data_IF_961222085033
#
_entry.id   IF_961222085033
#
_cell.length_a   1.000
_cell.length_b   1.000
_cell.length_c   1.000
_cell.angle_alpha   90.00
_cell.angle_beta   90.00
_cell.angle_gamma   90.00
#
_symmetry.space_group_name_H-M   'P 1'
#
loop_
_entity.id
_entity.type
_entity.pdbx_description
1 polymer ?
#
# COMPACT_ATOMS: atom_id res chain seq x y z
N UNK A 1 -23.96 -48.57 58.79
CA UNK A 1 -23.51 -49.79 57.21
C UNK A 1 -24.31 -49.06 55.65
N UNK A 2 -23.54 -48.34 55.02
CA UNK A 2 -23.90 -47.16 54.20
C UNK A 2 -25.17 -47.29 53.62
N UNK A 3 -25.66 -46.33 53.36
CA UNK A 3 -26.60 -45.71 52.60
C UNK A 3 -25.93 -44.55 51.06
N UNK A 4 -25.71 -45.90 49.97
CA UNK A 4 -25.32 -44.98 48.55
C UNK A 4 -26.81 -44.70 48.13
N UNK A 5 -26.83 -43.07 47.89
CA UNK A 5 -27.79 -42.51 47.14
C UNK A 5 -26.89 -41.59 46.14
N UNK A 6 -26.62 -42.57 44.79
CA UNK A 6 -25.99 -41.59 43.78
C UNK A 6 -26.91 -41.85 42.73
N UNK A 7 -27.65 -40.42 42.69
CA UNK A 7 -28.54 -40.05 41.79
C UNK A 7 -27.72 -40.13 40.28
N UNK A 8 -28.08 -41.00 39.42
CA UNK A 8 -27.54 -41.15 38.17
C UNK A 8 -27.92 -39.69 36.87
N UNK A 9 -27.23 -38.58 36.75
CA UNK A 9 -28.48 -37.45 35.87
C UNK A 9 -27.21 -37.90 34.68
N UNK A 10 -28.47 -38.74 34.05
CA UNK A 10 -28.30 -38.56 32.66
C UNK A 10 -28.57 -37.46 31.92
N UNK A 11 -27.02 -37.24 31.21
CA UNK A 11 -27.32 -36.13 30.27
C UNK A 11 -27.12 -36.28 28.92
N UNK A 12 -28.34 -35.86 28.33
CA UNK A 12 -29.20 -36.28 27.03
C UNK A 12 -28.03 -35.00 26.12
N UNK A 13 -27.23 -35.69 25.71
CA UNK A 13 -26.36 -34.93 24.91
C UNK A 13 -27.42 -34.38 23.21
N UNK A 14 -28.13 -33.24 23.24
CA UNK A 14 -28.65 -32.47 22.04
C UNK A 14 -27.69 -32.26 21.00
N UNK A 15 -27.26 -33.51 20.23
CA UNK A 15 -26.62 -33.19 18.72
C UNK A 15 -27.55 -32.22 18.18
N UNK A 16 -27.09 -30.98 18.40
CA UNK A 16 -27.65 -29.91 16.89
C UNK A 16 -26.73 -30.25 15.62
N UNK A 17 -27.63 -30.91 14.76
CA UNK A 17 -27.54 -31.21 13.06
C UNK A 17 -27.54 -30.26 12.89
N UNK A 18 -26.35 -29.05 12.37
CA UNK A 18 -26.26 -28.28 11.67
C UNK A 18 -26.09 -28.76 10.23
N UNK A 19 -27.63 -28.98 9.74
CA UNK A 19 -27.15 -28.76 7.45
C UNK A 19 -26.43 -27.46 7.03
N UNK A 20 -25.12 -27.64 7.10
CA UNK A 20 -24.74 -26.70 6.34
C UNK A 20 -24.90 -27.08 4.43
N UNK A 21 -26.29 -26.29 4.68
CA UNK A 21 -26.33 -25.84 2.93
C UNK A 21 -25.06 -25.71 1.95
N UNK A 22 -24.69 -26.50 1.03
CA UNK A 22 -23.25 -26.23 0.50
C UNK A 22 -23.85 -24.73 -0.34
N UNK A 23 -23.15 -23.86 0.18
CA UNK A 23 -23.94 -22.64 -1.21
C UNK A 23 -22.74 -23.40 -2.02
N UNK A 24 -23.38 -23.67 -3.26
CA UNK A 24 -22.71 -23.66 -4.44
C UNK A 24 -22.07 -22.47 -5.02
N UNK A 25 -21.11 -21.57 -4.76
CA UNK A 25 -20.64 -21.08 -5.27
C UNK A 25 -20.55 -20.17 -7.02
N UNK A 26 -21.72 -20.00 -7.28
CA UNK A 26 -21.92 -19.66 -8.45
C UNK A 26 -20.71 -18.98 -9.02
N UNK A 27 -19.60 -18.76 -9.29
CA UNK A 27 -18.49 -17.99 -9.97
C UNK A 27 -19.78 -16.93 -10.80
N UNK A 28 -20.54 -15.95 -10.40
CA UNK A 28 -21.16 -14.41 -10.68
C UNK A 28 -20.06 -14.12 -11.18
N UNK A 29 -19.44 -13.81 -12.61
CA UNK A 29 -18.61 -12.52 -13.22
C UNK A 29 -19.29 -11.33 -13.27
N UNK A 30 -19.36 -10.82 -11.70
CA UNK A 30 -19.81 -9.06 -11.44
C UNK A 30 -19.16 -8.78 -12.63
N UNK A 31 -19.16 -7.64 -13.61
CA UNK A 31 -18.71 -6.58 -14.19
C UNK A 31 -18.06 -5.63 -12.94
N UNK A 32 -16.65 -6.34 -12.64
CA UNK A 32 -16.25 -5.00 -12.24
C UNK A 32 -16.03 -3.54 -12.06
N UNK A 33 -16.76 -2.98 -11.80
CA UNK A 33 -16.82 -1.54 -11.48
C UNK A 33 -15.82 -1.51 -9.74
N UNK A 34 -14.58 -1.86 -9.94
CA UNK A 34 -14.20 -1.62 -8.90
C UNK A 34 -13.80 -1.04 -7.84
N UNK A 35 -14.86 -0.98 -6.39
CA UNK A 35 -14.50 0.06 -5.66
C UNK A 35 -13.29 0.36 -5.79
N UNK A 36 -12.49 0.82 -5.85
CA UNK A 36 -11.05 1.46 -5.96
C UNK A 36 -10.29 2.16 -4.91
N UNK A 37 -10.95 1.39 -3.77
CA UNK A 37 -10.44 1.76 -2.50
C UNK A 37 -9.24 0.74 -1.51
N UNK A 38 -9.51 -0.10 -1.15
CA UNK A 38 -8.70 -0.84 -0.63
C UNK A 38 -7.84 -2.00 -1.33
N UNK A 39 -8.65 -2.36 -2.76
CA UNK A 39 -7.69 -2.69 -4.08
C UNK A 39 -7.03 -1.95 -4.71
N UNK A 40 -6.46 -0.26 -4.09
CA UNK A 40 -5.72 0.37 -4.70
C UNK A 40 -3.92 0.08 -3.98
N UNK A 41 -4.27 -0.99 -2.74
CA UNK A 41 -2.96 -1.14 -1.93
C UNK A 41 -2.11 -2.77 -2.61
N UNK A 42 -3.34 -3.54 -3.74
CA UNK A 42 -2.72 -4.79 -4.42
C UNK A 42 -2.26 -4.92 -5.62
N UNK A 43 -1.67 -4.77 -6.51
CA UNK A 43 -1.04 -4.92 -7.67
C UNK A 43 -1.53 -6.42 -8.51
N UNK A 44 -2.28 -6.05 -9.22
CA UNK A 44 -3.60 -7.14 -9.84
C UNK A 44 -4.19 -7.83 -9.21
N UNK A 45 -4.31 -7.51 -8.23
CA UNK A 45 -4.85 -8.64 -6.66
C UNK A 45 -4.46 -9.51 -6.47
N UNK A 46 -2.65 -9.24 -6.85
CA UNK A 46 -2.24 -10.45 -5.96
C UNK A 46 -1.25 -9.79 -4.75
N UNK A 47 -1.24 -10.92 -3.81
CA UNK A 47 -0.63 -10.06 -2.60
C UNK A 47 1.12 -10.46 -2.92
N UNK A 48 1.47 -11.11 -3.68
CA UNK A 48 2.98 -10.64 -3.86
C UNK A 48 2.96 -10.73 -5.52
N UNK A 49 2.99 -9.45 -6.02
CA UNK A 49 3.48 -9.58 -7.54
C UNK A 49 4.93 -10.04 -8.05
N UNK A 50 4.49 -10.75 -9.69
CA UNK A 50 5.79 -11.01 -10.13
C UNK A 50 6.87 -10.18 -10.20
N UNK A 51 7.86 -10.77 -10.34
CA UNK A 51 8.81 -9.61 -11.05
C UNK A 51 8.59 -8.98 -11.97
N UNK A 52 8.96 -7.49 -11.56
CA UNK A 52 8.95 -6.50 -12.69
C UNK A 52 10.02 -5.72 -12.78
N UNK A 53 10.19 -5.23 -13.93
CA UNK A 53 11.48 -4.58 -14.09
C UNK A 53 10.56 -3.27 -14.43
N UNK A 54 11.43 -1.92 -13.30
CA UNK A 54 10.90 -0.79 -13.16
C UNK A 54 12.13 -0.28 -13.42
N UNK A 55 11.38 0.96 -14.32
CA UNK A 55 12.64 2.32 -15.10
C UNK A 55 13.16 2.62 -13.76
N UNK A 56 13.73 3.95 -14.22
CA UNK A 56 14.59 5.21 -13.91
C UNK A 56 13.75 5.85 -12.72
N UNK A 57 14.50 6.07 -11.47
CA UNK A 57 14.02 7.22 -10.72
C UNK A 57 13.78 8.70 -10.97
N UNK A 58 13.23 9.71 -11.33
CA UNK A 58 12.67 10.97 -11.68
C UNK A 58 14.10 12.13 -11.20
N UNK A 59 14.73 12.28 -11.99
CA UNK A 59 16.05 13.36 -12.26
C UNK A 59 15.32 14.86 -11.67
N UNK A 60 16.21 15.76 -11.07
CA UNK A 60 15.72 16.95 -10.38
C UNK A 60 15.95 17.76 -11.52
N UNK A 61 16.40 17.65 -12.88
CA UNK A 61 16.64 18.48 -13.98
C UNK A 61 15.41 18.49 -14.42
N UNK A 62 14.71 16.95 -14.99
CA UNK A 62 13.12 16.83 -15.55
C UNK A 62 12.01 17.19 -14.50
N UNK A 63 12.30 17.47 -13.08
CA UNK A 63 11.04 17.90 -12.17
C UNK A 63 11.16 19.29 -12.08
N UNK A 64 12.38 20.00 -12.02
CA UNK A 64 12.84 21.46 -12.58
C UNK A 64 11.62 22.18 -13.81
N UNK A 65 11.23 21.62 -14.89
CA UNK A 65 10.91 22.29 -16.12
C UNK A 65 8.96 22.15 -16.07
N UNK A 66 8.59 21.35 -14.31
CA UNK A 66 7.10 20.64 -14.35
C UNK A 66 6.48 22.08 -13.29
N UNK A 67 5.20 22.37 -13.51
CA UNK A 67 4.37 23.31 -12.91
C UNK A 67 4.11 22.52 -11.58
N UNK A 68 3.85 23.82 -10.06
CA UNK A 68 3.62 22.60 -9.28
C UNK A 68 2.02 21.72 -8.94
N UNK A 69 1.45 22.02 -9.80
CA UNK A 69 0.28 21.24 -9.72
C UNK A 69 1.16 19.60 -10.79
N UNK A 70 1.77 19.92 -11.18
CA UNK A 70 2.03 18.51 -11.78
C UNK A 70 2.81 17.71 -10.82
N UNK A 71 3.86 18.37 -10.32
CA UNK A 71 5.00 18.14 -9.02
C UNK A 71 3.41 17.32 -7.94
N UNK A 72 2.76 18.14 -7.38
CA UNK A 72 1.48 18.26 -6.60
C UNK A 72 0.82 16.31 -7.32
N UNK A 73 0.51 16.11 -8.38
CA UNK A 73 0.06 14.85 -9.12
C UNK A 73 0.59 14.08 -9.14
N UNK A 74 1.68 14.46 -9.27
CA UNK A 74 2.78 13.30 -9.25
C UNK A 74 3.62 12.86 -8.30
N UNK A 75 2.89 13.70 -6.81
CA UNK A 75 3.84 13.32 -5.25
C UNK A 75 2.82 12.26 -5.14
N UNK A 76 1.53 12.10 -5.18
CA UNK A 76 0.36 11.42 -5.10
C UNK A 76 0.39 10.44 -5.57
N UNK A 77 0.72 10.49 -6.74
CA UNK A 77 1.21 8.70 -7.53
C UNK A 77 2.47 7.87 -7.31
N UNK A 78 3.43 8.95 -6.37
CA UNK A 78 4.33 8.20 -5.88
C UNK A 78 3.88 7.71 -4.57
N UNK A 79 3.40 8.25 -3.97
CA UNK A 79 2.66 8.00 -2.73
C UNK A 79 2.22 6.72 -2.51
N UNK A 80 1.13 6.84 -3.79
CA UNK A 80 0.02 5.29 -3.93
C UNK A 80 1.31 4.43 -4.26
N UNK A 81 2.15 4.50 -4.80
CA UNK A 81 3.44 3.34 -5.20
C UNK A 81 3.84 3.30 -4.35
N UNK A 82 4.46 4.16 -3.53
CA UNK A 82 4.86 3.90 -1.91
C UNK A 82 4.13 3.08 -1.37
N UNK A 83 2.74 3.41 -0.86
CA UNK A 83 1.69 2.56 -0.26
C UNK A 83 1.62 1.42 -0.57
N UNK A 84 1.64 0.82 -1.87
CA UNK A 84 1.66 -0.33 -2.38
C UNK A 84 2.96 -1.56 -2.46
N UNK A 85 4.08 -0.88 -2.16
CA UNK A 85 5.21 -1.70 -2.11
C UNK A 85 5.47 -2.01 0.04
N UNK A 86 4.73 -0.94 0.31
CA UNK A 86 4.63 -1.26 1.85
C UNK A 86 3.74 -2.33 2.37
N UNK A 87 2.88 -2.29 1.45
CA UNK A 87 2.08 -3.45 1.72
C UNK A 87 2.49 -4.32 1.72
N UNK A 88 3.14 -4.84 0.42
CA UNK A 88 3.54 -6.00 -0.31
C UNK A 88 4.99 -6.69 0.54
N UNK A 89 5.69 -5.62 1.07
CA UNK A 89 6.83 -5.45 2.10
C UNK A 89 6.02 -6.64 3.68
N UNK A 90 5.01 -5.72 4.03
CA UNK A 90 4.40 -7.10 5.32
C UNK A 90 4.12 -8.20 4.75
N UNK A 91 3.05 -7.91 3.58
CA UNK A 91 2.86 -9.65 3.43
C UNK A 91 4.40 -10.18 3.17
N UNK A 92 5.10 -10.10 2.10
CA UNK A 92 6.34 -10.85 1.98
C UNK A 92 7.38 -11.09 3.50
N UNK A 93 7.30 -10.01 4.69
CA UNK A 93 7.81 -10.56 5.60
C UNK A 93 6.65 -11.46 6.86
N UNK A 94 5.34 -11.39 6.59
CA UNK A 94 4.45 -12.36 6.90
C UNK A 94 4.02 -13.81 6.30
N UNK A 95 4.76 -14.01 5.24
CA UNK A 95 4.95 -14.97 4.70
C UNK A 95 6.72 -15.71 5.00
N UNK A 96 7.36 -15.15 5.63
CA UNK A 96 8.67 -15.62 5.80
C UNK A 96 9.78 -15.15 4.47
N UNK A 97 9.18 -14.48 3.62
CA UNK A 97 9.97 -14.23 2.52
C UNK A 97 11.04 -13.16 2.75
N UNK A 98 12.65 -13.81 2.85
CA UNK A 98 13.76 -12.61 3.19
C UNK A 98 13.97 -11.37 2.09
N UNK A 99 14.47 -10.73 3.11
CA UNK A 99 14.34 -9.12 2.10
C UNK A 99 15.21 -9.03 1.40
N UNK A 100 15.95 -10.41 0.96
CA UNK A 100 17.54 -10.14 -0.43
C UNK A 100 16.28 -10.66 -1.44
N UNK A 101 15.78 -11.48 -0.96
CA UNK A 101 14.70 -12.10 -2.22
C UNK A 101 13.88 -11.33 -2.41
N UNK A 102 13.06 -10.52 -1.63
CA UNK A 102 12.05 -9.34 -2.28
C UNK A 102 12.66 -8.84 -3.31
N UNK A 103 11.87 -8.90 -4.28
CA UNK A 103 12.54 -8.02 -5.43
C UNK A 103 12.18 -6.55 -5.22
N UNK A 104 11.01 -5.89 -5.17
CA UNK A 104 10.57 -4.84 -4.73
C UNK A 104 11.15 -3.67 -3.82
N UNK A 105 12.33 -4.29 -3.02
CA UNK A 105 12.78 -3.51 -2.59
C UNK A 105 14.01 -2.19 -3.40
N UNK A 106 14.47 -2.24 -4.37
CA UNK A 106 15.07 -1.24 -5.33
C UNK A 106 13.61 -0.44 -5.81
N UNK A 107 12.52 -0.69 -6.25
CA UNK A 107 11.80 -0.07 -6.50
C UNK A 107 11.04 0.95 -5.45
N UNK A 108 11.29 0.69 -4.15
CA UNK A 108 10.83 1.73 -3.17
C UNK A 108 12.00 2.24 -3.00
N UNK A 109 13.15 2.23 -3.06
CA UNK A 109 14.36 3.11 -3.14
C UNK A 109 14.08 4.39 -4.26
N UNK A 110 13.91 4.05 -5.47
CA UNK A 110 13.65 4.91 -6.67
C UNK A 110 12.33 5.77 -6.83
N UNK A 111 11.27 5.29 -6.12
CA UNK A 111 10.32 6.19 -5.33
C UNK A 111 10.55 7.18 -4.29
N UNK A 112 11.54 6.82 -3.24
CA UNK A 112 12.03 7.39 -2.28
C UNK A 112 12.45 8.66 -2.88
N UNK A 113 13.52 8.38 -3.73
CA UNK A 113 14.44 8.93 -4.37
C UNK A 113 13.69 10.18 -4.82
N UNK A 114 12.85 9.85 -5.74
CA UNK A 114 12.18 10.82 -6.83
C UNK A 114 11.23 11.36 -5.68
N UNK A 115 10.39 11.26 -4.66
CA UNK A 115 10.17 12.19 -3.60
C UNK A 115 10.88 13.29 -3.44
N UNK A 116 11.96 12.83 -2.24
CA UNK A 116 13.08 13.11 -2.36
C UNK A 116 13.66 14.64 -3.16
N UNK A 117 13.85 14.39 -4.48
CA UNK A 117 13.70 15.49 -5.14
C UNK A 117 12.70 16.26 -5.87
N UNK A 118 11.63 16.11 -5.20
CA UNK A 118 10.53 16.83 -5.73
C UNK A 118 10.52 17.66 -4.55
N UNK A 119 10.44 17.06 -3.37
CA UNK A 119 10.92 18.25 -2.22
C UNK A 119 12.25 19.42 -2.35
N UNK A 120 13.08 18.57 -2.71
CA UNK A 120 14.34 19.34 -2.88
C UNK A 120 14.00 20.81 -3.85
N UNK A 121 13.09 20.61 -5.13
CA UNK A 121 13.29 21.48 -6.31
C UNK A 121 12.19 22.44 -5.96
N UNK A 122 11.14 22.21 -4.75
CA UNK A 122 10.30 23.10 -3.99
C UNK A 122 10.99 23.83 -3.50
N UNK A 123 11.79 23.49 -2.93
CA UNK A 123 12.65 24.40 -1.40
C UNK A 123 13.46 25.39 -2.29
N UNK A 124 14.26 24.49 -3.93
CA UNK A 124 14.62 25.68 -4.60
C UNK A 124 14.17 26.93 -5.35
N UNK A 125 12.86 26.63 -5.67
CA UNK A 125 12.03 27.59 -6.20
C UNK A 125 11.78 28.44 -5.20
N UNK A 126 11.36 28.17 -3.57
CA UNK A 126 11.28 29.25 -3.04
C UNK A 126 12.59 29.99 -2.71
N UNK A 127 13.12 29.15 -2.14
CA UNK A 127 14.79 30.45 -2.07
C UNK A 127 14.85 30.77 -2.91
N UNK A 128 14.97 30.43 -4.30
CA UNK A 128 14.83 31.70 -5.44
C UNK A 128 13.62 33.34 -5.21
N UNK A 129 12.78 32.57 -4.97
CA UNK A 129 11.66 33.47 -5.06
C UNK A 129 11.96 34.42 -3.30
N UNK A 130 11.85 34.21 -2.45
CA UNK A 130 12.56 34.73 -1.27
C UNK A 130 13.92 35.72 -1.64
N UNK A 131 14.76 35.23 -2.30
CA UNK A 131 15.76 36.23 -2.82
C UNK A 131 15.55 37.36 -3.60
N UNK A 132 14.85 36.91 -4.49
CA UNK A 132 14.52 38.07 -5.66
C UNK A 132 13.19 39.32 -5.26
N UNK A 133 12.61 38.81 -3.97
CA UNK A 133 11.78 39.92 -3.18
C UNK A 133 12.71 40.98 -2.05
N UNK A 134 13.58 40.06 -1.61
CA UNK A 134 14.53 41.16 -1.04
C UNK A 134 15.31 41.49 -1.59
N UNK A 135 15.71 41.70 -2.98
CA UNK A 135 16.64 41.92 -3.89
C UNK A 135 15.40 42.99 -4.96
N UNK A 136 14.18 43.53 -4.73
CA UNK A 136 13.49 44.07 -4.98
C UNK A 136 13.12 45.40 -4.19
N UNK A 137 12.92 44.96 -2.80
CA UNK A 137 12.95 45.79 -1.49
C UNK A 137 14.21 46.60 -1.18
N UNK A 138 15.49 46.15 -1.55
CA UNK A 138 16.16 46.85 -1.72
C UNK A 138 16.58 47.73 -2.70
N UNK A 139 16.19 48.12 -3.90
CA UNK A 139 15.79 48.64 -4.82
C UNK A 139 14.86 49.79 -4.88
N UNK A 140 13.88 49.76 -3.63
CA UNK A 140 13.01 50.45 -3.88
C UNK A 140 13.20 52.11 -2.61
#
# INVERSE_FOLDING_TARGET
MSILQRLARTFTLSTRSFSTTRAAWTESETAKTQAKGLYQFFENGEALPKRCWTGRSWRASELRQKSFEDLHKLWYVLLKERNVLVTQRGEAARLGVHKQTWTNAGRLKKCQKSMARIKFVLNERQREYEKTLAKAAENQ
#
